data_IF_497952002996
#
_entry.id   IF_497952002996
#
_cell.length_a   1.000
_cell.length_b   1.000
_cell.length_c   1.000
_cell.angle_alpha   90.00
_cell.angle_beta   90.00
_cell.angle_gamma   90.00
#
_symmetry.space_group_name_H-M   'P 1'
#
loop_
_entity.id
_entity.type
_entity.pdbx_description
1 polymer ?
#
# COMPACT_ATOMS: atom_id res chain seq x y z
N UNK A 1 11.59 -4.38 -3.14
CA UNK A 1 11.66 -5.72 -2.36
C UNK A 1 10.61 -6.38 -2.27
N UNK A 2 9.73 -5.86 -1.45
CA UNK A 2 8.40 -6.65 -0.69
C UNK A 2 7.19 -6.73 -1.76
N UNK A 3 7.09 -5.90 -2.73
CA UNK A 3 6.35 -6.60 -3.92
C UNK A 3 7.11 -7.65 -4.37
N UNK A 4 8.29 -7.91 -5.00
CA UNK A 4 8.60 -8.92 -5.38
C UNK A 4 8.51 -10.28 -5.27
N UNK A 5 8.59 -10.32 -3.56
CA UNK A 5 8.21 -11.50 -2.57
C UNK A 5 6.44 -11.33 -3.18
N UNK A 6 5.80 -10.84 -3.07
CA UNK A 6 4.44 -10.54 -3.17
C UNK A 6 3.88 -11.23 -4.66
N UNK A 7 4.71 -10.23 -5.13
CA UNK A 7 4.29 -10.95 -6.91
C UNK A 7 4.87 -12.61 -6.76
N UNK A 8 6.11 -13.29 -6.68
CA UNK A 8 6.94 -14.65 -6.74
C UNK A 8 5.41 -14.85 -5.90
N UNK A 9 5.16 -14.61 -4.90
CA UNK A 9 3.93 -15.98 -3.99
C UNK A 9 2.79 -15.80 -4.55
N UNK A 10 2.26 -14.76 -5.23
CA UNK A 10 0.61 -14.75 -5.84
C UNK A 10 0.99 -15.51 -7.45
N UNK A 11 1.92 -15.18 -7.95
CA UNK A 11 2.41 -16.56 -9.09
C UNK A 11 2.18 -18.07 -8.83
N UNK A 12 2.68 -18.21 -7.74
CA UNK A 12 2.93 -19.65 -6.87
C UNK A 12 1.73 -20.22 -6.60
N UNK A 13 0.73 -19.44 -6.10
CA UNK A 13 -0.48 -19.74 -5.09
C UNK A 13 -1.48 -19.93 -5.91
N UNK A 14 -1.09 -18.62 -7.14
CA UNK A 14 -2.75 -19.05 -7.93
C UNK A 14 -3.23 -18.91 -8.65
N UNK A 15 -3.68 -20.12 -9.40
CA UNK A 15 -3.76 -20.44 -11.26
C UNK A 15 -4.60 -19.26 -11.95
N UNK A 16 -4.96 -18.34 -11.77
CA UNK A 16 -5.66 -17.42 -12.16
C UNK A 16 -5.69 -15.82 -11.60
N UNK A 17 -4.75 -15.32 -11.34
CA UNK A 17 -4.13 -14.23 -10.98
C UNK A 17 -3.61 -12.91 -11.84
N UNK A 18 -4.79 -11.79 -11.96
CA UNK A 18 -4.28 -10.92 -12.51
C UNK A 18 -3.17 -9.69 -11.89
N UNK A 19 -2.18 -9.37 -12.21
CA UNK A 19 -1.49 -8.38 -11.43
C UNK A 19 -1.20 -6.52 -12.13
N UNK A 20 -2.05 -5.96 -11.13
CA UNK A 20 -1.88 -4.37 -11.89
C UNK A 20 -0.76 -3.79 -10.92
N UNK A 21 0.14 -3.12 -11.40
CA UNK A 21 1.48 -2.25 -11.35
C UNK A 21 0.76 -1.13 -11.44
N UNK A 22 0.24 -0.42 -10.13
CA UNK A 22 0.16 1.15 -10.18
C UNK A 22 1.43 2.03 -9.48
N UNK A 23 2.30 2.86 -10.15
CA UNK A 23 3.02 3.95 -9.52
C UNK A 23 2.18 5.52 -9.30
N UNK A 24 2.85 5.98 -8.35
CA UNK A 24 2.09 7.36 -8.08
C UNK A 24 3.59 7.69 -7.68
N UNK A 25 3.17 9.89 -7.79
CA UNK A 25 3.91 10.49 -7.81
C UNK A 25 2.94 11.68 -7.17
N UNK A 26 3.43 12.88 -7.94
CA UNK A 26 2.00 14.00 -8.25
C UNK A 26 0.53 13.10 -9.08
N UNK A 27 1.04 12.21 -9.81
CA UNK A 27 0.23 11.46 -10.89
C UNK A 27 0.01 10.34 -10.20
N UNK A 28 -0.89 9.49 -10.67
CA UNK A 28 -0.74 7.84 -10.64
C UNK A 28 -0.87 7.66 -12.12
N UNK A 29 -0.36 6.19 -12.52
CA UNK A 29 -0.71 5.82 -13.54
C UNK A 29 -0.47 4.22 -13.49
N UNK A 30 -0.99 2.84 -14.19
CA UNK A 30 -0.25 2.02 -14.61
C UNK A 30 0.78 1.60 -15.69
N UNK A 31 1.48 0.89 -14.73
CA UNK A 31 2.52 0.51 -15.17
C UNK A 31 3.06 -1.10 -15.61
N UNK A 32 3.43 -1.23 -16.58
CA UNK A 32 3.84 -2.64 -16.77
C UNK A 32 4.85 -2.90 -15.19
N UNK A 33 5.38 -4.08 -15.34
CA UNK A 33 5.69 -4.94 -14.57
C UNK A 33 7.32 -4.75 -14.31
N UNK A 34 8.22 -4.66 -15.61
CA UNK A 34 9.49 -4.05 -16.07
C UNK A 34 9.71 -2.50 -14.98
N UNK A 35 8.40 -1.37 -15.55
CA UNK A 35 8.86 -0.25 -15.48
C UNK A 35 8.73 -0.06 -13.43
N UNK A 36 7.64 -0.61 -13.11
CA UNK A 36 7.36 -0.72 -11.84
C UNK A 36 8.66 -1.10 -10.74
N UNK A 37 9.86 -2.29 -10.97
CA UNK A 37 10.50 -2.75 -10.03
C UNK A 37 11.93 -2.27 -10.49
N UNK A 38 12.22 -1.49 -11.78
CA UNK A 38 13.44 -0.90 -12.24
C UNK A 38 13.73 0.48 -12.34
N UNK A 39 12.69 1.31 -12.92
CA UNK A 39 12.45 2.65 -12.86
C UNK A 39 12.49 3.61 -11.96
N UNK A 40 13.19 4.65 -11.02
CA UNK A 40 13.40 5.35 -10.42
C UNK A 40 12.37 6.90 -10.89
N UNK A 41 11.93 6.56 -9.95
CA UNK A 41 10.69 8.25 -10.24
C UNK A 41 11.10 8.69 -8.71
N UNK A 42 11.16 9.98 -9.10
CA UNK A 42 11.11 10.96 -7.42
C UNK A 42 10.46 12.43 -7.88
N UNK A 43 9.64 12.57 -6.96
CA UNK A 43 8.46 13.86 -7.05
C UNK A 43 7.70 13.60 -5.72
N UNK A 44 7.20 14.86 -5.17
CA UNK A 44 6.11 14.75 -4.11
C UNK A 44 5.02 13.58 -4.19
N UNK A 45 4.16 13.32 -2.96
CA UNK A 45 2.84 12.30 -3.24
C UNK A 45 2.06 12.70 -3.25
N UNK A 46 1.19 12.30 -4.05
CA UNK A 46 -0.59 12.77 -3.50
C UNK A 46 -1.49 11.36 -3.79
N UNK A 47 -1.70 10.74 -2.23
CA UNK A 47 -1.75 9.45 -2.64
C UNK A 47 -3.52 8.96 -2.97
N UNK A 48 -4.16 10.54 -3.09
CA UNK A 48 -6.04 10.10 -3.42
C UNK A 48 -5.66 10.23 -5.24
N UNK A 49 -4.35 10.33 -5.80
CA UNK A 49 -4.34 9.92 -7.59
C UNK A 49 -4.05 8.50 -7.77
N UNK A 50 -3.44 7.63 -6.56
CA UNK A 50 -3.53 6.26 -6.54
C UNK A 50 -4.41 5.57 -6.57
N UNK A 51 -5.43 5.82 -5.57
CA UNK A 51 -6.99 5.13 -5.34
C UNK A 51 -7.81 5.53 -6.26
N UNK A 52 -7.56 6.78 -7.16
CA UNK A 52 -8.67 6.94 -8.37
C UNK A 52 -8.15 6.46 -9.72
N UNK A 53 -6.70 6.12 -9.45
CA UNK A 53 -6.17 5.16 -11.05
C UNK A 53 -6.66 3.90 -10.39
N UNK A 54 -6.92 3.25 -9.40
CA UNK A 54 -6.88 1.86 -8.76
C UNK A 54 -8.54 1.83 -9.20
N UNK A 55 -9.65 2.86 -8.53
CA UNK A 55 -11.06 2.27 -9.23
C UNK A 55 -11.22 2.75 -10.64
N UNK A 56 -10.63 3.41 -11.54
CA UNK A 56 -10.96 3.65 -12.76
C UNK A 56 -10.28 2.21 -13.46
N UNK A 57 -9.66 1.24 -13.01
CA UNK A 57 -9.17 0.53 -12.96
C UNK A 57 -10.00 -0.93 -13.30
N UNK A 58 -10.02 -1.02 -11.76
CA UNK A 58 -11.40 -2.01 -11.51
C UNK A 58 -12.46 -2.00 -12.28
N UNK A 59 -13.28 -0.83 -12.30
CA UNK A 59 -14.10 -0.68 -12.93
C UNK A 59 -14.27 -0.85 -14.20
N UNK A 60 -13.33 -0.64 -15.12
CA UNK A 60 -12.91 -0.87 -16.63
C UNK A 60 -12.74 -2.24 -16.89
N UNK A 61 -12.01 -3.39 -16.08
CA UNK A 61 -11.60 -4.18 -16.39
C UNK A 61 -11.82 -5.58 -15.12
N UNK A 62 -12.64 -5.46 -14.04
CA UNK A 62 -12.18 -6.86 -12.80
C UNK A 62 -14.16 -5.70 -12.16
N UNK A 63 -14.85 -6.21 -13.01
CA UNK A 63 -16.70 -5.87 -12.33
C UNK A 63 -16.80 -6.92 -11.57
N UNK A 64 -17.57 -6.01 -9.99
CA UNK A 64 -17.95 -7.15 -9.03
C UNK A 64 -18.60 -7.99 -9.66
N UNK A 65 -17.92 -9.28 -8.75
CA UNK A 65 -19.09 -10.50 -8.53
C UNK A 65 -18.09 -11.49 -9.78
N UNK A 66 -17.18 -11.26 -10.62
CA UNK A 66 -16.13 -11.66 -11.37
C UNK A 66 -14.75 -12.06 -10.74
N UNK A 67 -14.67 -10.87 -9.75
CA UNK A 67 -13.15 -10.60 -9.18
C UNK A 67 -13.18 -10.55 -7.70
N UNK A 68 -12.63 -11.27 -7.58
CA UNK A 68 -11.46 -10.36 -5.87
C UNK A 68 -10.41 -10.11 -6.03
N UNK A 69 -11.27 -8.84 -5.32
CA UNK A 69 -9.96 -7.97 -5.55
C UNK A 69 -8.86 -7.58 -4.10
N UNK A 70 -7.80 -7.57 -4.54
CA UNK A 70 -6.74 -7.44 -2.97
C UNK A 70 -5.32 -6.28 -3.70
N UNK A 71 -5.24 -5.45 -2.82
CA UNK A 71 -4.51 -4.82 -3.12
C UNK A 71 -3.34 -4.52 -2.01
N UNK A 72 -2.21 -3.82 -2.05
CA UNK A 72 -1.59 -3.79 -1.46
C UNK A 72 -0.47 -2.12 -2.25
N UNK A 73 -0.20 -1.44 -0.69
CA UNK A 73 0.36 -0.49 -1.27
C UNK A 73 1.54 -0.21 -0.46
N UNK A 74 2.42 0.21 -0.93
CA UNK A 74 3.57 0.70 -0.12
C UNK A 74 4.40 2.14 -0.07
N UNK A 75 4.65 3.06 1.03
CA UNK A 75 4.89 4.65 1.04
C UNK A 75 5.89 4.77 1.88
N UNK A 76 6.70 5.28 2.12
CA UNK A 76 7.29 6.45 3.06
C UNK A 76 6.67 7.07 3.87
N UNK A 77 5.09 7.33 4.11
CA UNK A 77 4.16 7.90 4.96
C UNK A 77 4.24 9.17 4.67
N UNK A 78 4.47 9.71 3.36
CA UNK A 78 5.05 11.35 2.74
C UNK A 78 3.38 11.17 1.85
N UNK A 79 2.86 11.86 2.28
CA UNK A 79 1.48 12.36 1.15
C UNK A 79 1.30 14.30 1.56
N UNK A 80 0.42 14.82 1.15
CA UNK A 80 0.32 16.63 0.94
C UNK A 80 -0.76 16.38 1.87
N UNK A 81 -0.81 17.54 2.87
CA UNK A 81 -1.46 17.58 3.65
C UNK A 81 -2.98 17.75 3.07
N UNK A 82 -3.25 18.27 2.33
CA UNK A 82 -4.24 19.08 2.08
C UNK A 82 -5.44 17.84 1.34
N UNK A 83 -3.91 16.43 1.19
CA UNK A 83 -4.95 15.20 -0.07
C UNK A 83 -5.45 14.63 1.12
N UNK A 84 -4.79 14.51 2.72
CA UNK A 84 -5.11 13.06 3.39
C UNK A 84 -6.68 13.19 3.28
N UNK A 85 -7.68 14.27 3.78
CA UNK A 85 -9.13 14.24 3.92
C UNK A 85 -9.54 13.32 2.53
N UNK A 86 -8.93 13.77 1.51
CA UNK A 86 -9.45 13.06 0.15
C UNK A 86 -9.19 11.52 0.44
N UNK A 87 -7.74 11.02 0.02
CA UNK A 87 -7.71 9.91 0.48
C UNK A 87 -8.07 9.10 1.27
N UNK A 88 -8.45 9.55 2.41
CA UNK A 88 -9.17 8.64 3.76
C UNK A 88 -10.38 8.54 3.49
N UNK A 89 -11.19 9.64 2.77
CA UNK A 89 -12.72 9.36 2.01
C UNK A 89 -12.70 8.71 0.79
N UNK A 90 -12.11 8.33 0.05
CA UNK A 90 -11.64 7.81 -1.25
C UNK A 90 -11.40 6.35 -1.05
N UNK A 91 -10.15 5.84 0.03
CA UNK A 91 -9.80 4.85 0.78
C UNK A 91 -11.30 4.11 1.41
N UNK A 92 -11.85 4.42 2.37
CA UNK A 92 -13.09 4.23 3.02
C UNK A 92 -14.26 3.92 2.67
N UNK A 93 -14.77 4.98 1.93
CA UNK A 93 -16.38 4.70 1.09
C UNK A 93 -15.95 3.88 -0.49
N UNK A 94 -15.04 4.00 -1.08
CA UNK A 94 -14.60 3.93 -2.42
C UNK A 94 -14.00 2.77 -2.25
N UNK A 95 -12.56 2.26 -2.00
CA UNK A 95 -11.81 1.38 -2.30
C UNK A 95 -11.85 0.18 -1.31
N UNK A 96 -12.22 0.03 -0.09
CA UNK A 96 -12.48 -0.57 1.18
C UNK A 96 -13.38 -1.67 0.54
N UNK A 97 -14.33 -0.80 0.35
CA UNK A 97 -15.80 -1.53 -0.44
C UNK A 97 -15.65 -2.76 -1.40
N UNK A 98 -14.59 -2.12 -1.96
CA UNK A 98 -14.28 -3.03 -3.46
C UNK A 98 -13.57 -4.47 -3.39
N UNK A 99 -12.82 -4.02 -2.15
CA UNK A 99 -11.83 -5.02 -1.63
C UNK A 99 -12.04 -6.28 -0.54
N UNK A 100 -11.70 -7.06 -1.10
CA UNK A 100 -11.39 -8.38 -0.02
C UNK A 100 -10.29 -8.25 1.34
N UNK A 101 -9.49 -7.50 0.50
CA UNK A 101 -7.98 -6.76 1.55
C UNK A 101 -7.49 -5.82 0.93
N UNK A 102 -7.07 -5.08 1.71
CA UNK A 102 -5.87 -3.81 1.34
C UNK A 102 -4.59 -4.06 2.67
N UNK A 103 -3.60 -4.18 2.33
CA UNK A 103 -2.60 -3.99 2.82
C UNK A 103 -1.47 -2.71 2.54
N UNK A 104 -1.67 -1.98 3.97
CA UNK A 104 -0.71 -1.22 3.76
C UNK A 104 0.95 -1.23 4.13
N UNK A 105 1.47 -0.87 3.81
CA UNK A 105 2.94 -0.64 4.47
C UNK A 105 3.99 0.15 4.16
N UNK A 106 3.91 0.33 5.41
CA UNK A 106 4.89 1.82 5.72
C UNK A 106 6.30 1.96 5.95
N UNK A 107 7.10 1.86 4.75
CA UNK A 107 8.91 1.86 4.54
C UNK A 107 9.55 2.67 5.25
N UNK A 108 9.88 3.10 6.43
CA UNK A 108 10.61 3.77 7.14
C UNK A 108 11.98 3.63 6.48
N UNK A 109 12.80 5.01 6.23
CA UNK A 109 14.08 4.87 6.38
C UNK A 109 15.04 5.72 7.42
N UNK A 110 15.42 4.44 7.86
CA UNK A 110 16.35 4.13 8.95
C UNK A 110 17.63 4.75 8.26
N UNK A 111 17.56 6.50 8.61
CA UNK A 111 19.25 6.89 8.12
C UNK A 111 20.29 6.16 9.13
N UNK A 112 21.47 5.71 8.51
CA UNK A 112 22.49 5.23 9.38
C UNK A 112 22.87 6.30 9.23
N UNK A 113 23.17 7.33 9.81
CA UNK A 113 24.26 7.91 10.16
C UNK A 113 23.75 9.09 10.54
N UNK A 114 23.12 10.02 11.28
CA UNK A 114 22.55 11.01 11.31
C UNK A 114 22.31 11.84 12.75
N UNK A 115 22.68 12.78 13.63
CA UNK A 115 21.81 13.10 14.50
C UNK A 115 20.18 13.73 14.35
N UNK A 116 20.13 14.24 13.26
CA UNK A 116 18.39 14.36 13.41
C UNK A 116 17.70 12.61 12.76
N UNK A 117 18.52 11.95 12.79
CA UNK A 117 17.28 10.63 12.21
C UNK A 117 17.46 9.86 13.84
N UNK A 118 18.19 9.89 14.86
CA UNK A 118 18.01 9.56 16.25
C UNK A 118 16.66 10.26 16.90
N UNK A 119 16.89 11.68 16.86
CA UNK A 119 15.87 12.08 17.42
C UNK A 119 14.57 11.85 16.95
N UNK A 120 14.62 11.66 15.60
CA UNK A 120 13.07 11.67 15.16
C UNK A 120 12.48 10.22 15.37
N UNK A 121 13.51 9.48 15.33
CA UNK A 121 13.50 7.80 15.63
C UNK A 121 12.88 7.62 16.90
N UNK A 122 13.45 8.42 18.07
CA UNK A 122 12.94 8.58 19.08
C UNK A 122 11.71 8.99 19.65
N UNK A 123 11.26 9.83 19.03
CA UNK A 123 9.73 11.01 19.59
C UNK A 123 8.98 9.56 18.92
N UNK A 124 8.92 8.58 18.16
CA UNK A 124 7.75 7.62 17.56
C UNK A 124 6.83 8.22 17.03
N UNK A 125 7.15 9.60 16.18
CA UNK A 125 6.10 10.20 15.19
C UNK A 125 5.57 9.41 14.05
N UNK A 126 4.38 9.29 14.18
CA UNK A 126 3.44 8.70 13.23
C UNK A 126 3.60 10.04 12.18
N UNK A 127 3.48 8.91 10.55
CA UNK A 127 3.81 10.42 9.50
C UNK A 127 2.30 10.45 9.38
N UNK A 128 1.86 11.47 8.50
CA UNK A 128 0.80 12.09 8.13
C UNK A 128 -0.38 11.10 7.64
N UNK A 129 -0.07 10.28 6.47
CA UNK A 129 -0.51 8.94 5.94
C UNK A 129 -0.73 8.11 6.81
N UNK A 130 0.43 7.82 7.55
CA UNK A 130 -0.28 6.94 8.72
C UNK A 130 -1.50 6.67 9.92
N UNK A 131 -1.18 8.48 10.25
CA UNK A 131 -2.45 8.59 10.61
C UNK A 131 -3.44 8.73 10.41
N UNK A 132 -3.82 9.10 9.04
CA UNK A 132 -4.79 8.98 7.99
C UNK A 132 -5.46 7.50 7.85
N UNK A 133 -4.92 6.85 7.36
CA UNK A 133 -5.06 5.60 7.47
C UNK A 133 -5.88 4.70 8.56
N UNK A 134 -4.78 5.10 9.79
CA UNK A 134 -5.83 4.41 11.33
C UNK A 134 -7.03 4.88 11.42
N UNK A 135 -7.43 6.00 11.26
CA UNK A 135 -8.75 6.64 11.25
C UNK A 135 -9.41 5.65 10.48
N UNK A 136 -9.32 5.34 9.06
CA UNK A 136 -9.86 4.22 8.60
C UNK A 136 -10.13 2.68 9.10
N UNK A 137 -8.78 2.40 9.14
CA UNK A 137 -8.32 0.92 9.53
C UNK A 137 -9.55 0.27 11.18
N UNK A 138 -10.77 0.83 11.08
CA UNK A 138 -11.32 0.12 12.22
C UNK A 138 -11.56 -1.43 12.08
N UNK A 139 -12.23 -1.67 13.21
CA UNK A 139 -12.18 -3.54 13.52
C UNK A 139 -13.36 -3.71 12.23
N UNK A 140 -12.93 -4.53 11.61
CA UNK A 140 -13.59 -5.17 10.88
C UNK A 140 -14.00 -4.62 9.58
N UNK A 141 -13.09 -3.44 9.38
CA UNK A 141 -12.31 -3.06 8.17
C UNK A 141 -11.30 -3.99 7.17
N UNK A 142 -11.38 -4.47 5.82
CA UNK A 142 -10.48 -5.13 5.11
C UNK A 142 -9.11 -4.45 4.85
N UNK A 143 -8.68 -3.48 6.21
CA UNK A 143 -7.20 -3.26 5.75
C UNK A 143 -6.23 -3.66 7.04
N UNK A 144 -5.09 -3.64 6.59
CA UNK A 144 -4.04 -4.10 7.23
C UNK A 144 -3.22 -2.78 7.66
N UNK A 145 -1.94 -2.99 8.07
CA UNK A 145 -1.09 -1.45 8.30
C UNK A 145 -0.09 -2.05 8.70
N UNK A 146 1.32 -1.94 8.29
CA UNK A 146 2.13 -2.57 9.03
C UNK A 146 3.51 -1.65 8.43
N UNK A 147 4.44 -1.28 9.84
CA UNK A 147 5.56 -0.58 9.17
C UNK A 147 6.40 -1.49 8.96
N UNK A 148 7.49 -1.31 8.22
CA UNK A 148 8.92 -2.35 7.75
C UNK A 148 9.97 -0.94 7.73
N UNK A 149 10.91 -1.56 9.10
CA UNK A 149 12.21 -0.30 9.47
C UNK A 149 13.33 -1.31 8.31
N UNK A 150 13.91 -2.02 8.34
CA UNK A 150 14.78 -3.09 8.01
C UNK A 150 14.24 -4.08 7.28
N UNK A 151 15.51 -4.01 6.07
CA UNK A 151 15.22 -5.56 5.57
C UNK A 151 14.60 -7.13 5.97
N UNK A 152 15.25 -6.56 6.89
CA UNK A 152 14.84 -8.25 8.16
C UNK A 152 13.33 -8.56 8.27
N UNK A 153 12.73 -7.53 8.61
CA UNK A 153 10.96 -7.33 8.76
C UNK A 153 10.79 -7.79 7.50
N UNK A 154 11.25 -7.45 6.26
CA UNK A 154 10.10 -7.53 5.02
C UNK A 154 9.72 -8.57 5.45
N UNK A 155 10.03 -9.90 5.60
CA UNK A 155 9.67 -11.39 5.32
C UNK A 155 8.57 -11.82 6.62
N UNK A 156 9.04 -11.38 7.66
CA UNK A 156 8.06 -11.33 9.10
C UNK A 156 6.49 -11.11 8.01
N UNK A 157 6.92 -9.11 8.31
CA UNK A 157 5.83 -8.83 7.72
C UNK A 157 4.55 -9.09 6.78
N UNK A 158 5.73 -9.59 5.55
CA UNK A 158 4.63 -10.67 4.53
C UNK A 158 4.15 -11.12 4.74
N UNK A 159 4.64 -12.44 5.97
CA UNK A 159 3.98 -13.40 6.18
C UNK A 159 2.81 -12.73 7.04
N UNK A 160 2.99 -12.29 8.06
CA UNK A 160 1.74 -11.55 8.73
C UNK A 160 0.67 -11.41 8.23
N UNK A 161 0.60 -10.59 7.11
CA UNK A 161 0.08 -9.83 6.11
C UNK A 161 -0.79 -10.62 5.08
N UNK A 162 0.07 -12.08 4.99
CA UNK A 162 -0.67 -12.73 3.48
C UNK A 162 -0.59 -14.22 4.29
N UNK A 163 -0.56 -14.35 5.73
CA UNK A 163 -0.84 -15.75 6.38
C UNK A 163 -2.41 -15.95 6.24
N UNK A 164 -2.67 -17.23 5.94
CA UNK A 164 -4.01 -18.32 6.08
C UNK A 164 -4.88 -17.63 7.00
N UNK A 165 -4.76 -16.79 7.92
CA UNK A 165 -5.23 -17.00 9.33
C UNK A 165 -6.14 -15.11 8.96
N UNK A 166 -5.72 -14.41 8.06
CA UNK A 166 -6.63 -13.49 8.08
C UNK A 166 -7.08 -12.89 6.48
N UNK A 167 -7.23 -14.29 6.13
CA UNK A 167 -8.38 -14.65 4.95
C UNK A 167 -9.56 -15.09 5.13
N UNK A 168 -9.75 -15.35 6.06
CA UNK A 168 -11.18 -16.01 6.87
C UNK A 168 -11.60 -15.46 8.16
N UNK A 169 -12.41 -13.96 7.41
CA UNK A 169 -13.39 -13.22 8.58
C UNK A 169 -14.30 -12.62 7.31
#
# INVERSE_FOLDING_TARGET
RFFILLFLFLKRRYRHVDIVFIRHTHEAKEVDEETFFYSAETGGTVVSTALEEMKRIIAERYPEGDWNIYAAQASDGDNMSNDNAKSAALLENVILPMCQYFAYIEVSQDYEGGLGGALGATLGRETDLWRTYKLVAKPGAPIAMRKVRTRREIFPVFRELFSRENATT
#
